data_IF_603260853535
#
_entry.id   IF_603260853535
#
_cell.length_a   1.000
_cell.length_b   1.000
_cell.length_c   1.000
_cell.angle_alpha   90.00
_cell.angle_beta   90.00
_cell.angle_gamma   90.00
#
_symmetry.space_group_name_H-M   'P 1'
#
loop_
_entity.id
_entity.type
_entity.pdbx_description
1 polymer ?
#
# COMPACT_ATOMS: atom_id res chain seq x y z
N UNK A 1 35.35 -25.01 29.75
CA UNK A 1 34.50 -24.06 29.30
C UNK A 1 34.92 -23.09 28.10
N UNK A 2 36.29 -23.06 27.74
CA UNK A 2 36.52 -22.08 26.14
C UNK A 2 35.94 -22.52 25.41
N UNK A 3 35.09 -24.22 24.70
CA UNK A 3 34.47 -24.46 23.92
C UNK A 3 33.29 -23.75 23.89
N UNK A 4 32.57 -24.23 24.73
CA UNK A 4 30.85 -23.39 25.30
C UNK A 4 30.62 -22.00 25.40
N UNK A 5 31.80 -21.41 25.40
CA UNK A 5 31.52 -19.90 25.39
C UNK A 5 31.91 -19.67 23.58
N UNK A 6 32.68 -20.40 22.59
CA UNK A 6 32.67 -20.67 21.57
C UNK A 6 31.39 -20.63 20.60
N UNK A 7 30.80 -21.15 21.50
CA UNK A 7 29.56 -21.45 20.75
C UNK A 7 28.67 -21.15 21.14
N UNK A 8 27.97 -20.56 21.99
CA UNK A 8 27.23 -19.79 22.29
C UNK A 8 27.56 -18.05 21.49
N UNK A 9 29.03 -17.63 21.52
CA UNK A 9 28.97 -16.54 20.35
C UNK A 9 28.84 -16.57 18.91
N UNK A 10 29.43 -17.65 18.66
CA UNK A 10 28.79 -18.40 17.08
C UNK A 10 26.95 -18.03 17.09
N UNK A 11 26.29 -18.64 18.46
CA UNK A 11 25.08 -18.36 18.07
C UNK A 11 24.15 -17.14 18.34
N UNK A 12 25.20 -16.30 18.98
CA UNK A 12 24.54 -15.13 19.31
C UNK A 12 25.09 -13.85 17.84
N UNK A 13 26.37 -14.18 17.06
CA UNK A 13 26.74 -13.10 15.93
C UNK A 13 25.88 -14.21 14.75
N UNK A 14 24.97 -15.55 14.65
CA UNK A 14 24.46 -15.75 13.36
C UNK A 14 22.62 -15.26 14.23
N UNK A 15 22.22 -15.42 15.24
CA UNK A 15 21.14 -14.27 15.17
C UNK A 15 21.36 -12.97 15.24
N UNK A 16 22.25 -12.44 15.32
CA UNK A 16 22.74 -10.80 14.70
C UNK A 16 23.08 -10.71 13.38
N UNK A 17 23.19 -11.58 13.35
CA UNK A 17 23.21 -11.52 11.34
C UNK A 17 21.99 -11.77 10.69
N UNK A 18 21.35 -12.92 11.43
CA UNK A 18 19.49 -13.11 11.12
C UNK A 18 18.60 -12.13 11.47
N UNK A 19 18.97 -10.90 12.37
CA UNK A 19 18.25 -9.66 12.57
C UNK A 19 18.79 -8.55 11.53
N UNK A 20 20.21 -8.70 11.19
CA UNK A 20 20.57 -8.05 10.38
C UNK A 20 19.70 -7.88 8.66
N UNK A 21 19.49 -8.99 8.45
CA UNK A 21 19.06 -9.84 7.08
C UNK A 21 17.58 -9.17 6.92
N UNK A 22 16.65 -9.48 8.14
CA UNK A 22 15.44 -9.38 8.08
C UNK A 22 14.88 -7.40 8.07
N UNK A 23 16.39 -6.79 9.01
CA UNK A 23 16.01 -5.21 8.61
C UNK A 23 16.34 -5.08 7.09
N UNK A 24 16.77 -5.45 6.87
CA UNK A 24 17.57 -4.93 5.85
C UNK A 24 16.49 -5.48 4.25
N UNK A 25 15.29 -5.85 4.83
CA UNK A 25 13.82 -6.42 3.70
C UNK A 25 12.69 -5.20 4.17
N UNK A 26 12.78 -4.53 5.53
CA UNK A 26 11.79 -3.61 5.94
C UNK A 26 12.35 -2.48 4.93
N UNK A 27 13.23 -2.16 4.75
CA UNK A 27 13.64 -0.88 3.96
C UNK A 27 14.14 -0.92 2.20
N UNK A 28 13.55 -1.77 1.74
CA UNK A 28 12.91 -2.35 0.42
C UNK A 28 12.05 -1.22 0.11
N UNK A 29 10.63 -1.38 0.87
CA UNK A 29 9.68 -0.54 0.35
C UNK A 29 9.30 0.80 1.88
N UNK A 30 9.75 1.03 2.79
CA UNK A 30 9.37 1.82 3.85
C UNK A 30 10.57 2.10 4.96
N UNK A 31 11.87 2.84 4.78
CA UNK A 31 12.71 3.85 5.76
C UNK A 31 11.77 4.38 7.16
N UNK A 32 11.33 3.71 8.02
CA UNK A 32 10.97 4.29 9.49
C UNK A 32 11.92 5.03 9.98
N UNK A 33 13.23 4.77 9.77
CA UNK A 33 14.05 5.70 10.32
C UNK A 33 14.15 7.19 10.20
N UNK A 34 13.26 7.64 9.29
CA UNK A 34 13.65 9.03 8.77
C UNK A 34 12.44 9.61 9.08
N UNK A 35 12.49 10.98 9.49
CA UNK A 35 11.18 11.58 9.79
C UNK A 35 9.94 11.32 8.60
N UNK A 36 8.70 11.41 8.89
CA UNK A 36 7.48 11.52 7.97
C UNK A 36 7.24 12.68 8.05
N UNK A 37 7.24 12.81 6.04
CA UNK A 37 7.03 14.17 5.74
C UNK A 37 6.27 14.43 4.22
N UNK A 38 5.62 15.01 4.13
CA UNK A 38 4.94 15.37 2.60
C UNK A 38 6.06 15.63 1.84
N UNK A 39 6.16 14.80 0.70
CA UNK A 39 7.21 14.81 -0.26
C UNK A 39 5.93 14.65 -1.60
N UNK A 40 6.45 14.48 -2.85
CA UNK A 40 5.97 14.19 -4.29
C UNK A 40 6.80 13.52 -5.08
N UNK A 41 5.76 12.77 -5.93
CA UNK A 41 6.64 11.77 -7.12
C UNK A 41 7.84 12.89 -7.88
N UNK A 42 8.86 12.68 -8.30
CA UNK A 42 9.84 13.36 -9.18
C UNK A 42 9.90 12.48 -10.11
N UNK A 43 10.63 13.31 -11.33
CA UNK A 43 10.85 12.63 -12.57
C UNK A 43 11.40 11.06 -12.64
N UNK A 44 12.70 11.54 -11.29
CA UNK A 44 13.57 9.85 -10.85
C UNK A 44 12.44 8.83 -10.90
N UNK A 45 11.66 9.38 -10.17
CA UNK A 45 10.93 7.76 -9.88
C UNK A 45 10.06 7.49 -10.81
N UNK A 46 9.33 7.93 -12.12
CA UNK A 46 9.11 8.00 -13.23
C UNK A 46 10.33 7.15 -14.22
N UNK A 47 10.93 7.46 -13.79
CA UNK A 47 12.18 7.09 -15.11
C UNK A 47 12.59 5.84 -14.56
N UNK A 48 12.70 5.63 -12.92
CA UNK A 48 13.07 4.34 -12.45
C UNK A 48 12.10 3.59 -12.68
N UNK A 49 10.65 3.62 -12.62
CA UNK A 49 9.33 2.41 -13.08
C UNK A 49 9.66 2.02 -13.70
N UNK A 50 10.29 2.52 -15.23
CA UNK A 50 10.61 1.87 -16.68
C UNK A 50 11.91 0.52 -16.06
N UNK A 51 12.63 1.29 -15.62
CA UNK A 51 14.14 0.40 -15.02
C UNK A 51 13.57 -1.14 -14.06
N UNK A 52 12.87 -0.51 -13.36
CA UNK A 52 12.69 -1.96 -11.86
C UNK A 52 11.72 -2.68 -12.86
N UNK A 53 11.03 -2.48 -13.64
CA UNK A 53 9.88 -3.29 -14.08
C UNK A 53 9.95 -4.81 -14.46
N UNK A 54 11.25 -4.72 -15.16
CA UNK A 54 11.33 -5.96 -15.54
C UNK A 54 12.57 -7.01 -14.07
N UNK A 55 13.08 -6.08 -13.42
CA UNK A 55 14.20 -7.18 -12.89
C UNK A 55 13.06 -7.64 -11.17
N UNK A 56 12.19 -7.32 -10.84
CA UNK A 56 11.12 -8.29 -9.44
C UNK A 56 10.97 -9.61 -9.89
N UNK A 57 11.45 -10.52 -8.72
CA UNK A 57 10.94 -11.59 -8.73
C UNK A 57 9.95 -11.75 -8.04
N UNK A 58 9.14 -12.55 -8.65
CA UNK A 58 7.58 -12.36 -8.65
C UNK A 58 6.65 -12.86 -6.66
N UNK A 59 7.59 -12.98 -6.00
CA UNK A 59 7.35 -13.18 -4.89
C UNK A 59 6.34 -12.10 -4.07
N UNK A 60 4.90 -12.37 -4.39
CA UNK A 60 4.13 -11.07 -4.44
C UNK A 60 3.52 -10.81 -2.16
N UNK A 61 3.78 -10.16 -1.68
CA UNK A 61 3.63 -10.08 -0.08
C UNK A 61 2.42 -9.55 -0.35
N UNK A 62 0.96 -10.33 -0.04
CA UNK A 62 -0.48 -10.14 -0.17
C UNK A 62 -0.89 -9.68 1.26
N UNK A 63 -0.17 -10.15 2.19
CA UNK A 63 -0.42 -10.21 3.70
C UNK A 63 -1.68 -8.53 4.14
N UNK A 64 -0.81 -7.72 3.19
CA UNK A 64 -1.87 -6.38 3.33
C UNK A 64 -3.60 -6.60 2.56
N UNK A 65 -3.82 -7.15 2.37
CA UNK A 65 -5.25 -7.55 1.61
C UNK A 65 -6.02 -8.03 2.74
N UNK A 66 -5.19 -8.89 3.85
CA UNK A 66 -6.38 -10.01 4.55
C UNK A 66 -5.92 -9.34 5.99
N UNK A 67 -6.97 -8.30 6.43
CA UNK A 67 -7.21 -7.91 7.25
C UNK A 67 -8.57 -7.88 7.82
N UNK A 68 -8.63 -8.68 9.24
CA UNK A 68 -10.38 -9.08 9.27
C UNK A 68 -11.17 -7.74 10.23
N UNK A 69 -10.45 -6.99 10.30
CA UNK A 69 -10.99 -5.61 11.13
C UNK A 69 -11.48 -4.45 9.74
N UNK A 70 -10.76 -4.73 8.18
CA UNK A 70 -11.32 -4.41 7.23
C UNK A 70 -12.81 -4.69 6.65
N UNK A 71 -13.09 -3.89 5.88
CA UNK A 71 -14.19 -4.88 5.21
C UNK A 71 -13.38 -5.22 3.54
N UNK A 72 -13.48 -6.42 3.37
CA UNK A 72 -12.81 -7.08 2.26
C UNK A 72 -11.58 -7.34 2.84
N UNK A 73 -11.16 -7.36 3.44
CA UNK A 73 -9.45 -7.11 3.90
C UNK A 73 -8.81 -5.86 4.28
N UNK A 74 -9.15 -5.22 3.44
CA UNK A 74 -8.36 -3.61 2.83
C UNK A 74 -9.34 -2.91 2.61
N UNK A 75 -10.55 -2.84 3.15
CA UNK A 75 -11.41 -1.05 3.03
C UNK A 75 -11.71 -0.54 4.25
N UNK A 76 -11.16 0.29 4.96
CA UNK A 76 -11.41 1.06 5.64
C UNK A 76 -12.59 2.02 5.61
N UNK A 77 -13.71 1.35 6.23
CA UNK A 77 -15.27 1.38 6.63
C UNK A 77 -15.61 1.03 7.64
N UNK A 78 -15.52 2.56 8.67
CA UNK A 78 -16.08 2.74 10.24
C UNK A 78 -17.37 1.98 10.31
N UNK A 79 -18.12 1.89 9.49
CA UNK A 79 -19.35 1.43 10.05
C UNK A 79 -19.57 -0.34 9.46
N UNK A 80 -19.16 -1.01 8.40
CA UNK A 80 -19.06 -2.24 7.56
C UNK A 80 -17.66 -2.77 8.05
N UNK A 81 -17.84 -3.87 8.69
CA UNK A 81 -16.49 -4.71 8.67
C UNK A 81 -17.05 -6.10 8.72
N UNK A 82 -16.75 -7.24 8.24
CA UNK A 82 -16.71 -8.70 8.16
C UNK A 82 -18.03 -9.04 9.26
N UNK A 83 -17.46 -8.07 10.24
CA UNK A 83 -18.60 -8.60 12.11
C UNK A 83 -19.42 -7.82 12.16
N UNK A 84 -19.74 -6.95 11.41
CA UNK A 84 -20.75 -5.91 11.12
C UNK A 84 -21.85 -5.92 9.73
N UNK A 85 -21.24 -6.60 9.01
CA UNK A 85 -22.21 -6.92 7.71
C UNK A 85 -23.51 -7.61 8.01
N UNK A 86 -23.26 -8.76 8.96
CA UNK A 86 -24.68 -9.17 9.33
C UNK A 86 -25.99 -7.91 9.77
N UNK A 87 -25.47 -7.36 10.18
CA UNK A 87 -26.44 -6.51 10.56
C UNK A 87 -26.60 -5.37 9.27
N UNK A 88 -26.13 -5.27 8.19
CA UNK A 88 -26.81 -4.65 7.02
C UNK A 88 -27.33 -5.62 5.98
N UNK A 89 -26.91 -6.89 6.17
CA UNK A 89 -27.51 -7.77 4.71
C UNK A 89 -29.07 -8.63 5.18
N UNK A 90 -29.09 -8.01 6.56
CA UNK A 90 -30.00 -8.66 7.27
C UNK A 90 -30.63 -9.94 6.77
N UNK A 91 -31.75 -11.10 7.35
CA UNK A 91 -31.50 -12.37 6.54
C UNK A 91 -31.58 -12.86 5.55
N UNK A 92 -31.50 -11.69 4.33
CA UNK A 92 -31.67 -11.76 3.18
C UNK A 92 -30.49 -12.32 2.53
N UNK A 93 -31.13 -13.76 1.55
CA UNK A 93 -29.67 -14.42 1.15
C UNK A 93 -29.35 -13.36 -0.19
N UNK A 94 -27.93 -12.74 0.12
CA UNK A 94 -27.37 -11.85 -1.06
C UNK A 94 -27.47 -12.42 -2.26
N UNK A 95 -27.18 -13.49 -2.47
CA UNK A 95 -27.39 -14.14 -3.98
C UNK A 95 -28.75 -13.92 -4.61
N UNK A 96 -29.64 -13.59 -4.13
CA UNK A 96 -31.27 -13.21 -4.55
C UNK A 96 -31.48 -12.24 -4.78
N UNK A 97 -30.84 -10.90 -4.46
CA UNK A 97 -31.19 -9.52 -4.65
C UNK A 97 -30.64 -8.71 -5.58
N UNK A 98 -31.10 -8.67 -6.91
CA UNK A 98 -30.42 -7.88 -8.43
C UNK A 98 -30.33 -6.51 -8.13
N UNK A 99 -28.74 -6.70 -8.24
CA UNK A 99 -27.87 -5.27 -8.16
C UNK A 99 -27.04 -5.51 -7.24
N UNK A 100 -26.96 -6.21 -6.43
CA UNK A 100 -25.96 -6.61 -4.85
C UNK A 100 -24.64 -6.75 -5.18
N UNK A 101 -24.42 -7.07 -6.89
CA UNK A 101 -23.42 -7.98 -7.10
C UNK A 101 -22.11 -7.05 -8.16
N UNK A 102 -22.24 -5.53 -7.21
CA UNK A 102 -21.30 -4.70 -7.94
C UNK A 102 -21.01 -4.08 -6.50
N UNK A 103 -19.03 -4.10 -6.36
CA UNK A 103 -18.51 -3.46 -5.75
C UNK A 103 -18.37 -1.86 -5.31
N UNK A 104 -18.54 -1.73 -7.14
CA UNK A 104 -18.18 -0.08 -7.38
C UNK A 104 -19.00 1.02 -6.96
N UNK A 105 -18.44 1.90 -6.00
CA UNK A 105 -19.28 3.46 -5.62
C UNK A 105 -20.30 4.09 -6.52
N UNK A 106 -21.12 4.23 -6.58
CA UNK A 106 -22.13 4.85 -8.25
C UNK A 106 -22.62 6.19 -7.69
N UNK A 107 -22.03 6.76 -6.25
CA UNK A 107 -22.69 8.17 -5.71
C UNK A 107 -21.45 8.95 -6.35
N UNK A 108 -21.80 10.00 -7.38
CA UNK A 108 -21.06 10.97 -7.90
C UNK A 108 -20.66 11.96 -6.93
N UNK A 109 -21.32 12.30 -5.88
CA UNK A 109 -20.61 12.98 -4.85
C UNK A 109 -19.70 12.48 -4.08
N UNK A 110 -19.15 11.32 -3.87
CA UNK A 110 -18.36 10.37 -3.58
C UNK A 110 -17.17 10.26 -4.40
N UNK A 111 -16.89 10.96 -5.52
CA UNK A 111 -15.86 10.76 -6.86
C UNK A 111 -15.23 11.82 -6.62
N UNK A 112 -13.81 11.93 -6.69
CA UNK A 112 -12.58 12.86 -7.26
C UNK A 112 -13.19 14.16 -7.92
N UNK A 113 -13.43 15.23 -8.03
CA UNK A 113 -13.93 16.16 -8.77
C UNK A 113 -13.08 16.45 -10.16
N UNK A 114 -13.23 15.83 -11.39
CA UNK A 114 -12.77 16.78 -12.71
C UNK A 114 -11.55 15.78 -12.76
N UNK A 115 -11.88 14.30 -11.82
CA UNK A 115 -11.21 12.90 -12.50
C UNK A 115 -9.69 13.66 -11.34
N UNK A 116 -9.90 14.39 -10.69
CA UNK A 116 -7.92 15.00 -10.30
C UNK A 116 -8.10 14.02 -9.13
N UNK A 117 -6.84 13.66 -8.68
CA UNK A 117 -6.56 13.38 -7.62
C UNK A 117 -5.41 14.12 -6.90
N UNK A 118 -5.85 14.81 -5.79
CA UNK A 118 -4.83 15.24 -5.16
C UNK A 118 -3.88 14.23 -4.18
N UNK A 119 -2.45 14.22 -4.36
CA UNK A 119 -1.72 13.35 -3.90
C UNK A 119 -0.11 13.94 -2.83
N UNK A 120 0.32 13.37 -1.67
CA UNK A 120 1.41 13.53 -1.32
C UNK A 120 1.64 11.96 -0.98
N UNK A 121 3.26 11.86 -0.58
CA UNK A 121 4.13 10.66 -0.47
C UNK A 121 5.28 10.65 0.88
N UNK A 122 4.76 10.28 1.21
CA UNK A 122 5.30 10.07 2.60
C UNK A 122 7.02 10.28 2.33
N UNK A 123 8.06 10.66 2.94
CA UNK A 123 8.97 10.75 3.16
C UNK A 123 10.09 9.35 2.67
N UNK A 124 9.50 8.32 3.95
CA UNK A 124 9.45 7.20 4.56
C UNK A 124 9.17 6.01 3.16
N UNK A 125 8.71 6.66 1.74
CA UNK A 125 9.03 5.48 0.91
C UNK A 125 10.36 5.47 0.03
N UNK A 126 10.43 4.37 0.07
CA UNK A 126 11.97 3.99 -0.66
C UNK A 126 11.61 4.71 -2.35
N UNK A 127 12.93 4.72 -2.57
CA UNK A 127 12.84 4.75 -4.04
C UNK A 127 12.25 3.44 -4.75
N UNK A 128 12.36 2.43 -4.58
CA UNK A 128 11.77 1.43 -5.42
C UNK A 128 10.03 1.58 -5.29
N UNK A 129 9.49 1.83 -4.09
CA UNK A 129 7.99 2.06 -3.62
C UNK A 129 7.42 3.29 -4.49
N UNK A 130 8.26 4.10 -4.49
CA UNK A 130 7.94 5.26 -5.42
C UNK A 130 8.24 4.74 -6.93
N UNK A 131 8.66 4.60 -7.51
CA UNK A 131 8.77 3.93 -8.56
C UNK A 131 7.28 3.10 -8.94
N UNK A 132 7.09 2.38 -8.31
CA UNK A 132 6.01 1.20 -8.19
C UNK A 132 4.86 2.40 -8.26
N UNK A 133 4.70 2.90 -7.40
CA UNK A 133 3.64 4.46 -7.18
C UNK A 133 3.56 4.73 -9.21
N UNK A 134 4.23 5.43 -8.91
CA UNK A 134 4.40 6.48 -10.37
C UNK A 134 4.34 5.20 -11.49
N UNK A 135 4.71 4.05 -11.32
CA UNK A 135 4.42 3.11 -12.63
C UNK A 135 2.67 2.73 -12.71
N UNK A 136 2.14 2.76 -11.39
CA UNK A 136 0.38 2.77 -11.23
C UNK A 136 0.21 4.06 -12.09
N UNK A 137 0.35 5.19 -11.46
CA UNK A 137 -0.14 6.52 -12.02
C UNK A 137 -0.12 6.39 -13.52
N UNK A 138 1.03 6.09 -13.89
CA UNK A 138 1.26 6.24 -15.28
C UNK A 138 0.28 5.05 -16.09
N UNK A 139 -0.26 4.33 -15.89
CA UNK A 139 -1.27 3.02 -16.15
C UNK A 139 -2.35 3.55 -16.22
N UNK A 140 -3.04 4.35 -14.57
CA UNK A 140 -3.91 5.45 -14.81
C UNK A 140 -4.23 6.24 -15.79
N UNK A 141 -3.07 7.09 -16.29
CA UNK A 141 -3.42 8.21 -17.28
C UNK A 141 -3.61 7.96 -18.41
N UNK A 142 -2.71 6.69 -18.58
CA UNK A 142 -2.66 5.25 -20.16
C UNK A 142 -3.93 5.33 -20.69
N UNK A 143 -4.88 5.01 -19.45
CA UNK A 143 -6.14 4.19 -19.75
C UNK A 143 -7.19 4.67 -19.24
N UNK A 144 -7.43 5.86 -18.66
CA UNK A 144 -8.48 6.77 -18.20
C UNK A 144 -8.23 8.01 -18.37
N UNK A 145 -9.00 8.76 -17.41
CA UNK A 145 -9.04 9.58 -17.82
C UNK A 145 -8.71 10.62 -16.77
N UNK A 146 -8.41 9.85 -15.57
CA UNK A 146 -7.82 9.89 -14.00
C UNK A 146 -6.63 10.53 -14.16
N UNK A 147 -6.31 11.68 -13.51
CA UNK A 147 -5.16 12.34 -13.30
C UNK A 147 -4.96 12.43 -11.66
N UNK A 148 -3.63 12.11 -11.40
CA UNK A 148 -3.11 12.37 -10.21
C UNK A 148 -2.20 13.52 -9.98
N UNK A 149 -2.60 14.55 -9.29
CA UNK A 149 -1.41 15.89 -9.15
C UNK A 149 -0.79 16.08 -7.87
N UNK A 150 0.39 16.62 -7.79
CA UNK A 150 0.60 17.13 -6.10
C UNK A 150 -0.45 17.82 -5.87
N UNK A 151 -0.84 17.64 -4.25
CA UNK A 151 -1.69 18.43 -3.60
C UNK A 151 -0.83 20.03 -3.25
N UNK A 152 -2.21 20.66 -3.73
CA UNK A 152 -1.76 22.37 -3.38
C UNK A 152 -2.84 22.37 -1.98
N UNK A 153 -2.26 24.05 -1.32
CA UNK A 153 -2.95 24.47 -0.72
C UNK A 153 -4.58 24.43 -0.37
N UNK A 154 -4.97 24.67 -1.85
CA UNK A 154 -6.46 24.10 -2.06
C UNK A 154 -7.16 22.94 -1.75
N UNK A 155 -6.68 21.70 -1.78
CA UNK A 155 -7.16 20.89 -1.74
C UNK A 155 -7.36 20.53 -0.33
N UNK A 156 -9.11 20.29 -0.23
CA UNK A 156 -9.24 19.85 1.32
C UNK A 156 -8.73 17.88 1.48
N UNK A 157 -9.41 17.42 0.37
CA UNK A 157 -9.26 15.55 0.43
C UNK A 157 -8.11 15.36 -0.56
N UNK A 158 -7.10 14.66 -0.10
CA UNK A 158 -6.06 14.03 -0.84
C UNK A 158 -5.54 12.44 -0.23
N UNK A 159 -4.66 11.85 -1.10
CA UNK A 159 -4.34 10.71 -0.63
C UNK A 159 -3.00 10.90 -0.24
#
# INVERSE_FOLDING_TARGET
MKLLLLTETFIIIIYFMLFLLIKADDNLYYDKSVPDEETVLTEEDFRSSRILRDTVDNVIDDSAMYNSNRFEGDIINPGLTPRTIKGFVGEADPTKLPGIMRNAVRQTYLMWAEARIPYTISSQYSSFSRSKIAEAIEEYRKLTCIDFVPKSAADQDYI
#
